data_IF_893167093371
#
_entry.id   IF_893167093371
#
_cell.length_a   1.000
_cell.length_b   1.000
_cell.length_c   1.000
_cell.angle_alpha   90.00
_cell.angle_beta   90.00
_cell.angle_gamma   90.00
#
_symmetry.space_group_name_H-M   'P 1'
#
loop_
_entity.id
_entity.type
_entity.pdbx_description
1 polymer ?
#
# COMPACT_ATOMS: atom_id res chain seq x y z
N UNK A 1 -31.66 -7.59 18.79
CA UNK A 1 -30.78 -6.58 18.76
C UNK A 1 -29.16 -7.05 18.10
N UNK A 2 -28.75 -5.98 17.26
CA UNK A 2 -27.56 -6.14 16.38
C UNK A 2 -27.02 -4.77 16.17
N UNK A 3 -25.89 -4.49 15.34
CA UNK A 3 -24.88 -3.54 15.24
C UNK A 3 -24.87 -3.64 13.22
N UNK A 4 -25.02 -2.00 13.31
CA UNK A 4 -25.22 -1.93 11.54
C UNK A 4 -23.73 -0.63 11.35
N UNK A 5 -23.22 -0.75 10.71
CA UNK A 5 -22.16 -0.43 10.21
C UNK A 5 -21.84 0.11 8.45
N UNK A 6 -22.14 1.21 8.52
CA UNK A 6 -21.61 2.13 7.16
C UNK A 6 -20.11 2.12 6.80
N UNK A 7 -19.23 1.65 6.28
CA UNK A 7 -18.16 1.42 6.16
C UNK A 7 -17.45 2.60 4.84
N UNK A 8 -16.52 3.41 4.86
CA UNK A 8 -16.22 4.29 3.53
C UNK A 8 -14.66 3.84 3.15
N UNK A 9 -14.86 3.17 2.21
CA UNK A 9 -13.12 2.85 1.18
C UNK A 9 -12.51 3.84 0.82
N UNK A 10 -11.20 4.01 1.17
CA UNK A 10 -10.34 5.32 0.95
C UNK A 10 -9.76 4.77 -0.48
N UNK A 11 -10.98 4.94 -1.79
CA UNK A 11 -10.37 4.57 -3.23
C UNK A 11 -9.54 5.43 -3.90
N UNK A 12 -9.22 7.02 -3.36
CA UNK A 12 -7.94 8.08 -3.90
C UNK A 12 -7.17 7.28 -3.13
N UNK A 13 -6.56 6.89 -2.12
CA UNK A 13 -5.20 6.45 -1.93
C UNK A 13 -5.10 5.21 -2.16
N UNK A 14 -5.93 3.81 -2.77
CA UNK A 14 -5.57 3.01 -3.70
C UNK A 14 -5.14 3.36 -4.57
N UNK A 15 -5.91 4.80 -5.59
CA UNK A 15 -4.89 5.03 -6.75
C UNK A 15 -3.99 5.19 -6.90
N UNK A 16 -3.50 6.51 -6.02
CA UNK A 16 -2.66 7.12 -5.85
C UNK A 16 -1.34 5.93 -5.10
N UNK A 17 -1.68 5.06 -4.34
CA UNK A 17 -0.55 3.46 -4.24
C UNK A 17 -0.41 3.17 -5.20
N UNK A 18 -1.72 2.34 -6.33
CA UNK A 18 -1.45 2.20 -7.57
C UNK A 18 0.17 2.74 -8.71
N UNK A 19 -0.72 4.28 -8.60
CA UNK A 19 0.38 5.00 -9.26
C UNK A 19 1.97 5.22 -8.46
N UNK A 20 1.98 5.00 -7.49
CA UNK A 20 3.18 4.68 -6.91
C UNK A 20 3.87 3.54 -7.20
N UNK A 21 3.16 2.28 -7.29
CA UNK A 21 4.01 1.38 -7.89
C UNK A 21 4.22 1.23 -9.50
N UNK A 22 3.09 1.55 -10.19
CA UNK A 22 3.77 2.16 -11.39
C UNK A 22 4.52 2.88 -12.02
N UNK A 23 4.85 3.93 -11.05
CA UNK A 23 5.94 4.79 -11.65
C UNK A 23 7.20 4.32 -10.92
N UNK A 24 7.36 3.47 -10.26
CA UNK A 24 8.65 2.36 -9.86
C UNK A 24 9.06 1.50 -10.97
N UNK A 25 7.96 0.89 -11.59
CA UNK A 25 8.08 0.06 -12.57
C UNK A 25 8.77 0.52 -13.98
N UNK A 26 8.26 2.00 -14.15
CA UNK A 26 8.49 2.72 -15.28
C UNK A 26 9.83 3.56 -14.85
N UNK A 27 10.18 3.68 -14.18
CA UNK A 27 11.31 4.35 -13.88
C UNK A 27 12.58 2.89 -14.10
N UNK A 28 12.49 1.76 -13.65
CA UNK A 28 13.25 0.65 -13.76
C UNK A 28 13.26 0.27 -14.95
N UNK A 29 11.99 0.58 -16.09
CA UNK A 29 11.93 0.38 -17.51
C UNK A 29 12.78 1.25 -18.24
N UNK A 30 13.18 2.14 -17.80
CA UNK A 30 13.83 3.59 -18.59
C UNK A 30 15.10 3.15 -18.10
N UNK A 31 15.59 2.61 -17.11
CA UNK A 31 17.01 2.33 -16.65
C UNK A 31 17.51 0.82 -16.82
N UNK A 32 16.77 -0.68 -17.37
CA UNK A 32 17.37 -1.34 -17.59
C UNK A 32 17.41 -1.74 -18.98
N UNK A 33 16.71 -1.23 -19.84
CA UNK A 33 16.32 -1.42 -21.37
C UNK A 33 17.78 -1.04 -22.46
N UNK A 34 18.01 -2.06 -23.28
CA UNK A 34 18.70 -1.76 -24.74
C UNK A 34 19.32 -0.36 -24.87
N UNK A 35 17.97 0.37 -24.64
CA UNK A 35 17.97 1.70 -24.92
C UNK A 35 17.76 2.44 -23.78
N UNK A 36 18.43 2.66 -22.87
CA UNK A 36 18.86 3.83 -21.44
C UNK A 36 18.12 4.67 -21.79
N UNK A 37 16.84 5.22 -21.20
CA UNK A 37 16.51 6.59 -21.45
C UNK A 37 16.81 7.43 -19.89
N UNK A 38 17.79 8.43 -19.55
CA UNK A 38 17.96 9.21 -18.40
C UNK A 38 16.68 10.30 -18.06
N UNK A 39 16.04 10.34 -17.04
CA UNK A 39 14.80 11.85 -16.43
C UNK A 39 15.93 11.90 -15.53
N UNK A 40 15.33 13.32 -15.64
CA UNK A 40 15.79 14.12 -14.14
C UNK A 40 15.36 14.03 -13.13
N UNK A 41 14.16 13.75 -13.45
CA UNK A 41 12.77 14.22 -11.89
C UNK A 41 11.24 13.39 -12.52
N UNK A 42 10.85 12.82 -11.36
CA UNK A 42 9.47 12.05 -11.20
C UNK A 42 8.95 12.46 -10.31
N UNK A 43 7.64 12.74 -10.19
CA UNK A 43 6.65 12.97 -9.22
C UNK A 43 4.91 12.57 -9.22
N UNK A 44 4.71 12.83 -8.67
CA UNK A 44 2.92 12.21 -8.64
C UNK A 44 2.32 13.82 -8.45
N UNK A 45 1.42 14.28 -9.48
CA UNK A 45 0.54 15.19 -9.26
C UNK A 45 -0.65 14.47 -8.83
N UNK A 46 -1.55 15.72 -7.94
CA UNK A 46 -2.95 15.50 -7.68
C UNK A 46 -3.32 14.03 -7.60
N UNK A 47 -2.30 13.26 -7.38
CA UNK A 47 -2.78 11.74 -6.78
C UNK A 47 -3.24 11.06 -8.53
N UNK A 48 -3.30 11.43 -9.12
CA UNK A 48 -3.46 10.79 -10.74
C UNK A 48 -2.35 10.70 -11.96
N UNK A 49 -1.61 11.64 -11.66
CA UNK A 49 -0.82 12.48 -13.14
C UNK A 49 0.63 12.10 -12.36
N UNK A 50 1.35 10.93 -13.42
CA UNK A 50 2.76 10.50 -12.80
C UNK A 50 3.79 11.76 -14.10
N UNK A 51 4.26 12.08 -13.37
CA UNK A 51 5.38 13.79 -14.46
C UNK A 51 6.62 12.92 -13.94
N UNK A 52 6.90 13.12 -15.54
CA UNK A 52 8.70 13.05 -15.33
C UNK A 52 9.30 13.59 -16.26
N UNK A 53 10.75 14.48 -15.72
CA UNK A 53 10.89 15.18 -16.56
C UNK A 53 11.90 14.78 -17.19
N UNK A 54 12.62 15.45 -18.02
CA UNK A 54 13.92 14.96 -19.15
C UNK A 54 14.70 16.45 -19.40
N UNK A 55 16.21 15.82 -20.07
CA UNK A 55 16.88 16.70 -20.35
C UNK A 55 17.10 17.32 -21.84
N UNK A 56 15.86 16.83 -22.35
CA UNK A 56 15.87 16.77 -24.11
C UNK A 56 14.94 16.26 -24.63
N UNK A 57 13.91 17.20 -25.50
CA UNK A 57 13.01 16.39 -26.44
C UNK A 57 13.37 15.54 -26.45
N UNK A 58 14.30 15.32 -27.06
CA UNK A 58 14.77 13.61 -28.01
C UNK A 58 14.66 12.35 -26.66
N UNK A 59 15.40 12.82 -25.35
CA UNK A 59 15.01 11.74 -24.06
C UNK A 59 13.14 11.28 -24.17
N UNK A 60 13.04 12.84 -23.97
CA UNK A 60 11.41 13.11 -24.07
C UNK A 60 10.38 11.60 -24.82
N UNK A 61 10.43 12.08 -26.05
CA UNK A 61 10.37 11.24 -27.44
C UNK A 61 10.47 9.53 -27.48
N UNK A 62 12.50 9.17 -26.62
CA UNK A 62 12.17 7.87 -26.77
C UNK A 62 11.86 7.11 -25.38
N UNK A 63 10.92 8.01 -24.31
CA UNK A 63 10.70 7.11 -23.40
C UNK A 63 9.11 7.44 -23.60
N UNK A 64 8.82 8.10 -24.48
CA UNK A 64 7.19 8.01 -24.62
C UNK A 64 7.10 6.90 -25.70
N UNK A 65 8.02 6.18 -26.60
CA UNK A 65 8.00 5.32 -27.12
C UNK A 65 8.34 4.36 -26.76
N UNK A 66 8.84 4.21 -25.11
CA UNK A 66 8.75 3.02 -24.67
C UNK A 66 7.83 2.55 -23.27
N UNK A 67 7.03 4.04 -23.35
CA UNK A 67 5.69 3.72 -22.04
C UNK A 67 4.70 3.41 -22.68
N UNK A 68 4.35 4.09 -24.04
CA UNK A 68 2.85 4.18 -24.54
C UNK A 68 2.50 2.70 -24.53
N UNK A 69 3.16 1.54 -25.48
CA UNK A 69 3.05 0.70 -25.61
C UNK A 69 2.46 -0.52 -24.62
N UNK A 70 3.25 -0.14 -23.46
CA UNK A 70 3.48 -1.05 -22.72
C UNK A 70 2.00 -0.40 -21.40
N UNK A 71 2.05 0.74 -21.25
CA UNK A 71 0.80 0.96 -20.42
C UNK A 71 -0.21 1.88 -20.89
N UNK A 72 -0.54 1.40 -21.28
CA UNK A 72 -2.34 1.90 -22.00
C UNK A 72 -3.43 2.57 -20.92
N UNK A 73 -3.04 2.44 -19.76
CA UNK A 73 -4.21 2.79 -18.97
C UNK A 73 -3.54 4.48 -18.31
N UNK A 74 -2.73 4.73 -19.33
CA UNK A 74 -2.47 5.94 -19.31
C UNK A 74 -2.62 7.01 -20.37
N UNK A 75 -3.26 8.33 -20.01
CA UNK A 75 -3.50 9.08 -21.10
C UNK A 75 -1.90 10.25 -21.30
N UNK A 76 -1.43 9.67 -22.31
CA UNK A 76 0.11 10.65 -22.39
C UNK A 76 0.30 11.88 -22.93
N UNK A 77 0.44 12.82 -22.42
CA UNK A 77 0.42 14.45 -22.75
C UNK A 77 1.94 14.61 -22.58
N UNK A 78 2.57 15.71 -23.61
CA UNK A 78 3.95 15.88 -23.38
C UNK A 78 3.98 17.38 -22.67
N UNK A 79 4.20 18.43 -22.34
CA UNK A 79 4.09 19.68 -21.89
C UNK A 79 4.95 20.14 -22.84
N UNK A 80 4.62 21.16 -23.35
CA UNK A 80 5.92 21.98 -23.98
C UNK A 80 6.59 23.36 -23.00
N UNK A 81 6.28 23.01 -21.74
CA UNK A 81 7.11 23.68 -20.95
C UNK A 81 8.70 23.45 -20.73
N UNK A 82 9.88 24.68 -19.97
CA UNK A 82 10.92 24.12 -20.44
C UNK A 82 11.81 23.24 -19.81
N UNK A 83 10.79 22.36 -19.04
CA UNK A 83 11.65 21.05 -18.19
C UNK A 83 11.61 19.69 -19.37
N UNK A 84 11.21 19.69 -20.37
CA UNK A 84 10.38 18.87 -21.49
C UNK A 84 9.64 17.38 -20.87
N UNK A 85 8.54 17.96 -19.73
CA UNK A 85 8.20 16.88 -19.25
C UNK A 85 7.10 15.98 -20.34
N UNK A 86 6.86 14.55 -19.66
CA UNK A 86 6.16 13.65 -19.99
C UNK A 86 4.84 13.93 -18.83
N UNK A 87 3.57 13.80 -19.27
CA UNK A 87 2.54 13.42 -18.25
C UNK A 87 1.99 12.32 -18.65
N UNK A 88 1.99 11.25 -17.67
CA UNK A 88 0.60 10.12 -17.94
C UNK A 88 0.01 9.98 -16.94
N UNK A 89 -1.49 10.57 -17.46
CA UNK A 89 -2.57 10.74 -16.66
C UNK A 89 -3.63 9.37 -16.69
N UNK A 90 -3.82 9.20 -15.52
CA UNK A 90 -4.93 7.58 -15.33
C UNK A 90 -6.14 7.72 -16.55
N UNK A 91 -6.52 7.29 -16.88
CA UNK A 91 -7.75 7.12 -17.64
C UNK A 91 -8.56 6.61 -16.76
N UNK A 92 -10.00 7.14 -16.95
CA UNK A 92 -11.23 6.81 -16.00
C UNK A 92 -11.40 5.34 -16.25
N UNK A 93 -11.07 4.58 -17.40
CA UNK A 93 -11.45 3.30 -16.92
C UNK A 93 -10.48 2.67 -15.83
N UNK A 94 -9.15 3.03 -15.87
CA UNK A 94 -8.56 2.14 -14.97
C UNK A 94 -8.40 2.68 -13.48
N UNK A 95 -8.83 3.93 -13.47
CA UNK A 95 -9.29 4.24 -12.52
C UNK A 95 -10.55 3.15 -11.44
N UNK A 96 -11.62 3.33 -12.34
CA UNK A 96 -12.99 2.50 -11.78
C UNK A 96 -12.52 1.37 -11.47
N UNK A 97 -11.40 0.76 -12.30
CA UNK A 97 -10.48 -1.11 -12.29
C UNK A 97 -10.31 -1.01 -10.63
N UNK A 98 -9.39 0.30 -10.28
CA UNK A 98 -8.59 0.22 -9.08
C UNK A 98 -9.37 0.31 -8.30
N UNK A 99 -10.88 1.54 -8.04
CA UNK A 99 -11.64 1.85 -7.28
C UNK A 99 -12.46 0.23 -6.79
N UNK A 100 -13.25 -0.27 -7.46
CA UNK A 100 -13.46 -1.43 -7.61
C UNK A 100 -13.23 -3.04 -7.19
N UNK A 101 -11.74 -2.78 -7.25
CA UNK A 101 -10.38 -3.90 -7.14
C UNK A 101 -10.47 -3.46 -5.49
N UNK A 102 -10.23 -2.34 -5.14
CA UNK A 102 -10.27 -1.54 -3.43
C UNK A 102 -10.89 -2.03 -2.73
N UNK A 103 -12.60 -1.68 -3.39
CA UNK A 103 -13.71 -2.10 -2.61
C UNK A 103 -13.79 -3.50 -2.16
N UNK A 104 -13.74 -4.60 -3.39
CA UNK A 104 -13.62 -5.69 -3.26
C UNK A 104 -12.88 -6.73 -2.21
N UNK A 105 -12.03 -6.03 -2.30
CA UNK A 105 -10.43 -6.52 -1.20
C UNK A 105 -10.88 -6.21 -0.16
N UNK A 106 -11.65 -4.46 0.40
CA UNK A 106 -12.05 -4.44 1.66
C UNK A 106 -12.91 -4.92 2.07
N UNK A 107 -13.76 -6.06 1.02
CA UNK A 107 -15.32 -6.34 1.25
C UNK A 107 -14.81 -7.91 2.10
N UNK A 108 -13.42 -8.42 1.44
CA UNK A 108 -13.17 -9.36 2.09
C UNK A 108 -12.65 -9.79 3.55
N UNK A 109 -11.62 -8.41 3.36
CA UNK A 109 -11.33 -8.19 5.15
C UNK A 109 -12.10 -8.67 5.49
N UNK A 110 -13.09 -7.24 5.79
CA UNK A 110 -14.19 -7.24 6.88
C UNK A 110 -14.90 -8.37 6.80
N UNK A 111 -15.48 -9.31 5.81
CA UNK A 111 -15.92 -10.62 5.88
C UNK A 111 -14.93 -11.87 6.86
N UNK A 112 -13.53 -11.56 6.95
CA UNK A 112 -12.40 -12.01 7.40
C UNK A 112 -12.84 -11.78 9.01
N UNK A 113 -13.00 -10.56 9.40
CA UNK A 113 -13.08 -9.87 10.59
C UNK A 113 -14.15 -10.16 11.23
N UNK A 114 -15.23 -10.06 10.47
CA UNK A 114 -16.63 -10.56 10.90
C UNK A 114 -16.99 -12.30 11.30
N UNK A 115 -15.77 -12.68 10.70
CA UNK A 115 -16.03 -14.40 11.14
C UNK A 115 -15.23 -14.59 12.60
N UNK A 116 -14.17 -13.29 12.37
CA UNK A 116 -13.01 -13.55 13.62
C UNK A 116 -14.00 -13.12 15.10
N UNK A 117 -15.16 -12.17 14.93
CA UNK A 117 -15.93 -11.75 16.22
C UNK A 117 -17.11 -13.01 16.58
N UNK A 118 -17.08 -14.14 15.76
CA UNK A 118 -18.02 -15.32 16.16
C UNK A 118 -19.32 -15.14 15.73
N UNK A 119 -19.75 -14.21 14.64
CA UNK A 119 -21.21 -13.79 14.54
C UNK A 119 -21.92 -15.20 13.52
N UNK A 120 -22.90 -15.41 13.71
CA UNK A 120 -23.13 -16.84 12.91
C UNK A 120 -24.08 -16.39 11.30
N UNK A 121 -24.64 -15.14 11.41
CA UNK A 121 -24.92 -14.50 9.93
C UNK A 121 -24.99 -13.48 9.71
N UNK A 122 -23.79 -12.89 9.67
CA UNK A 122 -23.32 -11.55 9.38
C UNK A 122 -23.82 -11.22 8.07
N UNK A 123 -24.26 -10.10 7.53
CA UNK A 123 -24.07 -9.48 6.17
C UNK A 123 -23.41 -8.34 5.80
N UNK A 124 -22.35 -8.47 4.51
CA UNK A 124 -21.54 -7.88 4.31
C UNK A 124 -21.66 -7.49 3.10
N UNK A 125 -21.66 -6.42 2.29
CA UNK A 125 -22.39 -6.26 1.36
C UNK A 125 -21.70 -4.60 0.66
N UNK A 126 -21.46 -4.32 -0.90
CA UNK A 126 -20.60 -3.26 -1.70
C UNK A 126 -22.29 -2.21 -1.08
N UNK A 127 -22.25 -1.27 -1.09
CA UNK A 127 -23.50 0.18 -1.08
C UNK A 127 -22.86 0.69 -2.02
N UNK A 128 -23.52 1.02 -2.88
CA UNK A 128 -23.09 2.33 -4.11
C UNK A 128 -21.66 1.61 -4.17
N UNK A 129 -20.38 2.80 -4.73
CA UNK A 129 -19.22 2.83 -5.41
C UNK A 129 -18.38 2.73 -4.35
N UNK A 130 -18.23 3.20 -3.22
CA UNK A 130 -16.89 3.26 -1.87
C UNK A 130 -17.59 3.02 -0.99
N UNK A 131 -18.73 2.40 -0.67
CA UNK A 131 -19.18 1.94 0.44
C UNK A 131 -19.70 0.33 0.70
N UNK A 132 -19.00 0.19 2.47
CA UNK A 132 -19.66 -1.41 2.30
C UNK A 132 -20.78 -1.06 3.85
N UNK A 133 -21.77 -1.96 3.77
CA UNK A 133 -22.77 -1.75 4.50
C UNK A 133 -22.53 -3.08 5.38
N UNK A 134 -22.40 -3.23 6.81
CA UNK A 134 -22.43 -4.27 7.24
C UNK A 134 -23.45 -4.37 8.75
N UNK A 135 -23.93 -5.48 9.28
CA UNK A 135 -24.58 -6.38 9.74
C UNK A 135 -24.35 -7.45 10.65
N UNK A 136 -24.45 -6.97 12.27
CA UNK A 136 -23.75 -7.82 12.57
C UNK A 136 -25.32 -8.38 13.75
N UNK A 137 -26.02 -9.56 13.72
CA UNK A 137 -27.12 -9.74 14.50
C UNK A 137 -26.47 -10.81 15.57
N UNK A 138 -26.77 -10.28 17.07
CA UNK A 138 -26.23 -11.10 18.35
C UNK A 138 -24.79 -10.03 18.89
N UNK A 139 -24.40 -9.15 18.37
CA UNK A 139 -23.22 -8.43 18.52
C UNK A 139 -24.13 -7.32 19.61
N UNK A 140 -23.65 -7.44 21.04
CA UNK A 140 -24.00 -6.73 22.18
C UNK A 140 -22.52 -5.39 21.85
N UNK A 141 -21.13 -5.90 22.40
CA UNK A 141 -20.37 -4.76 22.29
C UNK A 141 -20.16 -4.00 21.08
N UNK A 142 -20.80 -2.83 20.20
CA UNK A 142 -20.62 -2.00 19.59
C UNK A 142 -19.21 -1.01 19.22
N UNK A 143 -18.79 -0.93 20.73
CA UNK A 143 -17.34 -0.66 20.71
C UNK A 143 -16.19 -1.68 20.19
N UNK A 144 -16.03 -2.46 20.99
CA UNK A 144 -15.18 -4.14 20.30
C UNK A 144 -15.70 -4.41 19.07
N UNK A 145 -16.48 -4.49 18.51
CA UNK A 145 -17.11 -4.88 16.91
C UNK A 145 -15.89 -3.74 15.91
N UNK A 146 -16.74 -2.33 16.54
CA UNK A 146 -15.83 -1.19 15.53
C UNK A 146 -14.26 -0.96 16.06
N UNK A 147 -13.90 -1.41 16.72
CA UNK A 147 -12.48 -1.79 16.83
C UNK A 147 -11.76 -2.67 15.99
N UNK A 148 -12.68 -4.21 16.04
CA UNK A 148 -12.18 -4.84 15.34
C UNK A 148 -11.80 -4.67 13.73
N UNK A 149 -13.51 -4.44 13.01
CA UNK A 149 -14.01 -4.44 12.01
C UNK A 149 -13.31 -2.87 11.50
N UNK A 150 -12.80 -1.23 12.51
CA UNK A 150 -12.04 -0.25 12.15
C UNK A 150 -10.85 -0.07 11.94
N UNK A 151 -10.02 -1.63 12.53
CA UNK A 151 -8.86 -1.70 12.82
C UNK A 151 -8.58 -1.81 10.76
N UNK A 152 -7.72 -0.59 10.69
CA UNK A 152 -6.90 -0.14 9.12
C UNK A 152 -5.60 -0.55 8.98
N UNK A 153 -5.73 -1.62 10.28
CA UNK A 153 -4.10 -2.22 10.28
C UNK A 153 -3.68 -3.17 8.75
N UNK A 154 -2.66 -2.74 8.54
CA UNK A 154 -1.83 -3.68 7.21
C UNK A 154 -1.23 -3.89 7.11
N UNK A 155 -0.16 -5.26 7.05
CA UNK A 155 1.36 -5.42 7.28
C UNK A 155 1.75 -5.07 5.50
N UNK A 156 3.17 -4.38 5.51
CA UNK A 156 3.79 -4.49 4.61
C UNK A 156 5.10 -5.14 4.53
N UNK A 157 5.20 -6.13 3.51
CA UNK A 157 6.76 -6.79 3.87
C UNK A 157 7.59 -6.13 2.30
N UNK A 158 8.76 -6.03 2.96
CA UNK A 158 9.88 -5.28 1.79
C UNK A 158 11.13 -5.67 2.76
N UNK A 159 12.38 -5.94 1.80
CA UNK A 159 13.64 -6.40 2.12
C UNK A 159 14.35 -5.12 2.67
N UNK A 160 15.37 -5.02 3.21
CA UNK A 160 16.32 -4.25 3.48
C UNK A 160 16.94 -3.75 2.37
N UNK A 161 17.19 -2.57 2.31
CA UNK A 161 17.69 -1.58 1.24
C UNK A 161 19.50 -2.14 1.40
N UNK A 162 20.09 -2.85 0.10
CA UNK A 162 21.47 -2.89 0.10
C UNK A 162 22.11 -2.24 0.17
N UNK A 163 23.47 -1.74 0.37
CA UNK A 163 24.12 -0.40 0.60
C UNK A 163 24.50 0.12 -1.02
N UNK A 164 24.62 1.52 -0.59
CA UNK A 164 24.30 1.82 -1.80
C UNK A 164 22.77 2.06 -2.49
N UNK A 165 22.04 1.44 -1.86
CA UNK A 165 20.52 2.06 -2.69
C UNK A 165 20.47 3.63 -2.86
N UNK A 166 19.85 3.63 -4.67
CA UNK A 166 19.58 5.06 -4.42
C UNK A 166 18.17 5.73 -3.60
N UNK A 167 18.50 6.66 -2.96
CA UNK A 167 17.58 7.39 -2.09
C UNK A 167 16.08 7.54 -2.69
N UNK A 168 16.01 7.45 -4.11
CA UNK A 168 14.86 7.35 -4.73
C UNK A 168 13.97 5.68 -4.90
N UNK A 169 14.53 4.62 -4.20
CA UNK A 169 14.00 3.58 -4.06
C UNK A 169 14.08 2.84 -2.89
N UNK A 170 14.31 3.59 -1.87
CA UNK A 170 14.44 3.46 0.03
C UNK A 170 13.09 3.98 0.78
N UNK A 171 13.12 3.60 1.66
CA UNK A 171 11.77 4.39 2.59
C UNK A 171 12.65 4.06 3.93
N UNK A 172 12.73 4.83 4.49
CA UNK A 172 13.56 5.20 5.66
C UNK A 172 12.55 4.66 6.78
N UNK A 173 13.35 4.11 8.14
CA UNK A 173 12.58 3.52 9.22
C UNK A 173 12.90 3.53 10.48
N UNK A 174 12.53 3.86 11.71
CA UNK A 174 13.41 3.43 13.02
C UNK A 174 12.94 1.83 13.50
N UNK A 175 13.49 1.07 14.18
CA UNK A 175 13.27 -0.29 14.76
C UNK A 175 14.25 -0.28 16.02
N UNK A 176 13.81 -0.09 16.84
CA UNK A 176 14.48 0.42 18.35
C UNK A 176 15.51 1.26 18.07
N UNK A 177 15.31 2.07 17.69
CA UNK A 177 16.38 3.43 18.23
C UNK A 177 17.22 3.09 17.09
N UNK A 178 17.05 2.00 16.13
CA UNK A 178 18.04 1.89 14.46
C UNK A 178 17.73 2.41 13.45
N UNK A 179 18.16 3.16 12.79
CA UNK A 179 17.97 3.71 11.49
C UNK A 179 17.93 2.23 10.49
N UNK A 180 16.75 2.01 9.69
CA UNK A 180 16.48 1.38 8.97
C UNK A 180 16.18 1.47 7.66
N UNK A 181 16.44 1.44 6.61
CA UNK A 181 16.20 1.45 5.50
C UNK A 181 15.72 0.28 4.45
N UNK A 182 14.45 0.53 3.71
CA UNK A 182 13.53 -0.58 3.43
C UNK A 182 13.49 -0.37 1.99
N UNK A 183 13.21 -1.19 0.91
CA UNK A 183 13.28 -1.25 -0.64
C UNK A 183 12.06 -0.06 -0.19
N UNK A 184 11.70 0.53 -1.38
CA UNK A 184 10.40 0.93 -2.10
C UNK A 184 9.52 -0.29 -2.35
N UNK A 185 10.18 -0.92 -3.09
CA UNK A 185 9.35 -2.45 -3.60
C UNK A 185 9.01 -3.21 -2.77
N UNK A 186 7.21 -3.53 -2.89
CA UNK A 186 6.77 -4.18 -1.91
C UNK A 186 6.86 -6.10 -2.04
N UNK A 187 6.81 -6.37 -1.17
CA UNK A 187 6.82 -7.84 -1.20
C UNK A 187 5.77 -8.48 -1.63
N UNK A 188 4.78 -8.41 -0.23
CA UNK A 188 3.34 -8.38 -0.64
C UNK A 188 2.74 -7.04 0.67
N UNK A 189 1.19 -7.83 0.54
CA UNK A 189 0.87 -7.06 1.60
C UNK A 189 -0.50 -7.66 2.29
N UNK A 190 -0.73 -7.63 3.59
CA UNK A 190 -1.63 -8.02 4.33
C UNK A 190 -2.73 -8.37 4.29
N UNK A 191 -3.26 -8.52 3.30
CA UNK A 191 -4.47 -8.84 2.06
C UNK A 191 -4.10 -10.52 1.93
N UNK A 192 -2.75 -10.87 1.54
CA UNK A 192 -2.75 -12.06 1.50
C UNK A 192 -2.31 -12.68 2.63
N UNK A 193 -1.92 -12.40 4.06
CA UNK A 193 -2.10 -13.10 5.19
C UNK A 193 -3.41 -13.33 5.60
N UNK A 194 -3.63 -14.70 5.62
CA UNK A 194 -4.46 -15.21 6.53
C UNK A 194 -4.31 -14.88 7.85
N UNK A 195 -2.93 -15.07 8.45
CA UNK A 195 -2.68 -15.24 9.91
C UNK A 195 -1.51 -14.48 10.47
N UNK A 196 -1.90 -13.55 11.56
CA UNK A 196 -0.65 -13.07 11.56
C UNK A 196 -0.50 -12.86 13.83
N UNK A 197 0.53 -14.07 14.18
CA UNK A 197 0.83 -13.53 15.54
C UNK A 197 1.95 -13.44 15.85
N UNK A 198 1.87 -12.28 16.36
CA UNK A 198 3.20 -11.61 17.98
C UNK A 198 3.52 -13.02 18.82
N UNK A 199 4.93 -13.06 18.53
CA UNK A 199 5.42 -14.54 19.79
C UNK A 199 6.36 -13.95 20.23
N UNK A 200 6.80 -15.14 20.61
CA UNK A 200 8.57 -15.16 21.04
C UNK A 200 8.94 -16.36 20.29
N UNK A 201 10.21 -16.54 20.26
CA UNK A 201 11.24 -17.57 19.92
C UNK A 201 11.29 -18.03 20.64
N UNK A 202 10.91 -19.18 20.83
CA UNK A 202 11.11 -20.54 22.52
C UNK A 202 12.33 -20.24 22.69
N UNK A 203 13.41 -20.76 22.02
CA UNK A 203 14.75 -20.81 21.79
C UNK A 203 16.17 -19.64 21.90
N UNK A 204 15.61 -18.67 21.23
CA UNK A 204 16.04 -16.91 21.57
C UNK A 204 15.37 -16.37 22.06
N UNK A 205 14.28 -16.27 22.69
CA UNK A 205 13.64 -15.41 23.34
C UNK A 205 13.22 -14.20 22.62
N UNK A 206 13.46 -13.93 21.53
CA UNK A 206 13.62 -12.44 20.30
C UNK A 206 11.64 -12.49 20.08
N UNK A 207 11.03 -11.92 19.86
CA UNK A 207 9.92 -11.33 19.25
C UNK A 207 10.07 -11.83 17.56
N UNK A 208 8.95 -12.54 17.63
CA UNK A 208 8.74 -13.05 16.25
C UNK A 208 7.64 -12.50 15.86
N UNK A 209 7.14 -12.72 14.18
CA UNK A 209 5.65 -12.80 13.95
C UNK A 209 5.54 -13.72 13.14
N UNK A 210 4.71 -14.94 13.25
CA UNK A 210 4.35 -16.01 12.35
C UNK A 210 3.06 -15.55 11.68
N UNK A 211 3.32 -16.26 10.55
CA UNK A 211 2.38 -15.23 9.32
C UNK A 211 1.92 -16.46 8.79
N UNK A 212 0.70 -16.60 8.21
CA UNK A 212 -0.09 -17.88 7.30
C UNK A 212 -0.02 -16.94 6.22
N UNK A 213 0.14 -17.08 5.14
CA UNK A 213 -0.18 -16.63 3.85
C UNK A 213 -1.52 -17.45 2.66
N UNK A 214 -1.90 -16.48 2.15
CA UNK A 214 -2.43 -17.30 1.06
C UNK A 214 -1.55 -18.13 -0.27
N UNK A 215 -2.40 -19.01 -0.97
CA UNK A 215 -1.52 -19.24 -1.96
C UNK A 215 -0.75 -18.04 -2.94
N UNK A 216 -1.50 -17.55 -2.98
CA UNK A 216 -0.36 -16.55 -4.21
C UNK A 216 0.71 -15.32 -3.26
N UNK A 217 0.25 -15.17 -1.89
CA UNK A 217 1.46 -14.70 -0.92
C UNK A 217 2.11 -15.84 -0.88
N UNK A 218 2.16 -16.61 -0.77
CA UNK A 218 3.39 -17.64 -0.38
C UNK A 218 4.17 -17.72 -1.68
N UNK A 219 3.97 -17.57 -2.70
CA UNK A 219 4.36 -17.70 -4.26
C UNK A 219 5.17 -16.68 -4.52
N UNK A 220 4.59 -15.13 -3.92
CA UNK A 220 5.28 -13.83 -4.07
C UNK A 220 6.73 -13.78 -3.25
N UNK A 221 5.95 -14.71 -1.82
CA UNK A 221 7.29 -14.57 -0.69
C UNK A 221 8.11 -15.69 -0.92
N UNK A 222 7.98 -16.37 -1.60
CA UNK A 222 9.24 -17.54 -2.25
C UNK A 222 9.90 -16.89 -3.15
N UNK A 223 9.22 -16.13 -4.25
CA UNK A 223 9.97 -16.11 -5.30
C UNK A 223 11.00 -14.26 -5.06
N UNK A 224 10.49 -13.96 -4.04
CA UNK A 224 11.04 -12.58 -3.37
C UNK A 224 12.39 -13.11 -2.38
N UNK A 225 12.39 -14.30 -1.99
CA UNK A 225 13.15 -14.69 -0.95
C UNK A 225 14.07 -16.20 -1.31
N UNK A 226 13.61 -16.83 -2.22
CA UNK A 226 14.86 -17.31 -3.09
C UNK A 226 16.17 -16.82 -3.58
N UNK A 227 16.27 -15.83 -3.81
CA UNK A 227 17.78 -15.08 -4.31
C UNK A 227 17.94 -14.19 -2.75
N UNK A 228 17.71 -14.23 -1.93
CA UNK A 228 18.05 -13.18 -0.87
C UNK A 228 17.92 -14.09 0.60
N UNK A 229 18.65 -14.96 0.47
CA UNK A 229 18.61 -15.42 1.77
C UNK A 229 19.76 -15.06 2.16
N UNK A 230 19.90 -14.95 3.56
CA UNK A 230 20.57 -13.93 4.52
C UNK A 230 20.63 -12.17 4.01
N UNK A 231 19.69 -12.28 3.28
CA UNK A 231 19.55 -10.75 3.45
C UNK A 231 17.86 -10.29 4.74
N UNK A 232 17.60 -9.17 5.57
CA UNK A 232 16.85 -9.28 6.50
C UNK A 232 15.18 -8.80 5.38
N UNK A 233 14.39 -8.67 6.17
CA UNK A 233 13.29 -8.55 5.27
C UNK A 233 12.70 -7.44 6.52
N UNK A 234 12.38 -6.40 6.33
CA UNK A 234 10.98 -5.88 7.32
C UNK A 234 9.51 -6.04 7.38
N UNK A 235 8.81 -6.17 8.38
CA UNK A 235 7.61 -5.94 8.05
C UNK A 235 7.09 -4.73 8.98
N UNK A 236 6.08 -4.19 8.23
CA UNK A 236 5.70 -2.60 8.26
C UNK A 236 4.34 -2.95 8.36
N UNK A 237 4.08 -2.44 9.95
CA UNK A 237 2.60 -2.05 10.48
C UNK A 237 2.02 -0.59 9.93
N UNK A 238 1.45 -0.99 9.25
CA UNK A 238 0.68 0.33 9.05
C UNK A 238 -0.42 0.58 9.83
N UNK A 239 -0.94 1.77 10.13
CA UNK A 239 -2.23 2.28 10.64
C UNK A 239 -2.50 3.30 10.72
N UNK A 240 -3.88 3.64 10.23
CA UNK A 240 -4.19 4.96 10.25
C UNK A 240 -4.76 5.76 11.26
N UNK A 241 -4.29 5.73 12.08
CA UNK A 241 -4.71 6.67 13.29
C UNK A 241 -5.24 8.32 12.58
N UNK A 242 -6.28 8.51 14.10
CA UNK A 242 -7.25 10.21 14.20
C UNK A 242 -6.32 11.14 15.06
N UNK A 243 -6.04 11.82 14.67
CA UNK A 243 -5.64 13.07 15.91
C UNK A 243 -6.69 14.25 15.40
N UNK A 244 -6.77 14.71 17.08
CA UNK A 244 -8.29 15.73 17.24
C UNK A 244 -7.45 17.10 16.79
N UNK A 245 -7.83 17.94 16.33
CA UNK A 245 -7.48 19.35 15.84
C UNK A 245 -9.16 20.20 16.56
N UNK A 246 -8.89 21.39 17.18
CA UNK A 246 -9.86 22.39 17.10
C UNK A 246 -9.54 23.44 16.79
N UNK A 247 -11.08 23.82 15.60
CA UNK A 247 -10.71 24.79 15.13
C UNK A 247 -12.43 26.12 15.33
N UNK A 248 -12.03 27.16 15.07
CA UNK A 248 -12.99 28.05 15.50
C UNK A 248 -13.88 28.42 14.73
N UNK A 249 -14.95 27.90 13.92
CA UNK A 249 -15.94 27.98 13.17
C UNK A 249 -16.82 29.11 13.44
N UNK A 250 -17.29 29.89 13.03
CA UNK A 250 -18.50 30.75 13.63
C UNK A 250 -18.50 31.08 14.95
N UNK A 251 -17.85 31.29 15.73
CA UNK A 251 -17.53 31.39 17.33
C UNK A 251 -17.67 30.18 18.13
N UNK A 252 -17.66 29.10 17.51
CA UNK A 252 -17.94 27.60 18.76
C UNK A 252 -16.55 27.04 17.90
N UNK A 253 -16.19 26.37 18.77
CA UNK A 253 -15.17 25.41 19.08
C UNK A 253 -15.35 23.97 18.45
N UNK A 254 -15.06 24.09 17.19
CA UNK A 254 -15.27 22.48 16.74
C UNK A 254 -14.24 21.74 16.45
N UNK A 255 -14.59 20.10 17.01
CA UNK A 255 -13.57 19.50 17.03
C UNK A 255 -13.72 18.58 15.56
N UNK A 256 -12.34 18.84 15.16
CA UNK A 256 -12.07 18.00 13.72
C UNK A 256 -11.35 17.13 14.27
N UNK A 257 -11.83 16.08 13.21
CA UNK A 257 -10.87 14.56 13.56
C UNK A 257 -9.93 14.40 12.20
N UNK A 258 -8.80 14.47 11.91
CA UNK A 258 -7.85 14.43 10.73
C UNK A 258 -7.45 12.99 11.22
N UNK A 259 -7.88 11.88 9.74
CA UNK A 259 -7.02 11.18 10.03
C UNK A 259 -5.22 11.11 9.41
N UNK A 260 -4.99 10.40 9.72
CA UNK A 260 -3.14 10.46 9.91
C UNK A 260 -2.96 8.98 9.63
N UNK A 261 -1.76 8.38 8.77
CA UNK A 261 -1.21 7.28 8.53
C UNK A 261 0.24 7.09 9.36
N UNK A 262 0.46 6.44 10.20
CA UNK A 262 1.73 6.09 10.89
C UNK A 262 2.00 4.37 10.08
N UNK A 263 3.36 4.50 10.07
CA UNK A 263 4.24 3.18 9.63
C UNK A 263 5.21 2.81 10.41
N UNK A 264 5.40 1.60 10.64
CA UNK A 264 6.46 1.16 11.68
C UNK A 264 6.99 -0.12 11.64
N UNK A 265 8.06 -0.13 11.62
CA UNK A 265 8.76 -1.37 11.26
C UNK A 265 8.33 -2.60 13.02
N UNK A 266 7.86 -3.26 12.82
CA UNK A 266 7.28 -4.00 14.05
C UNK A 266 7.97 -5.73 14.04
N UNK A 267 8.97 -5.97 12.80
CA UNK A 267 9.75 -7.10 12.83
C UNK A 267 10.81 -6.90 11.79
N UNK A 268 12.21 -7.30 12.30
CA UNK A 268 13.24 -7.18 11.09
C UNK A 268 13.77 -8.36 11.38
N UNK A 269 13.28 -9.31 10.40
CA UNK A 269 13.71 -11.07 10.38
C UNK A 269 14.89 -11.03 9.44
N UNK A 270 16.49 -11.79 9.89
CA UNK A 270 16.73 -12.40 8.22
C UNK A 270 16.16 -13.45 7.75
N UNK A 271 16.18 -13.62 6.13
CA UNK A 271 15.74 -14.59 5.63
C UNK A 271 16.17 -15.48 5.73
N UNK A 272 15.95 -17.31 6.10
CA UNK A 272 17.01 -18.22 6.75
C UNK A 272 16.85 -19.32 5.61
N UNK A 273 15.48 -19.14 5.02
CA UNK A 273 15.35 -20.07 3.48
C UNK A 273 14.57 -19.65 2.36
N UNK A 274 14.13 -19.66 1.32
CA UNK A 274 12.86 -20.05 0.52
C UNK A 274 11.87 -20.01 1.64
N UNK A 275 10.93 -18.88 1.19
CA UNK A 275 9.83 -18.85 2.72
C UNK A 275 8.77 -19.06 1.24
N UNK A 276 7.83 -20.32 1.60
CA UNK A 276 6.41 -20.61 0.78
C UNK A 276 5.71 -21.38 1.09
#
# INVERSE_FOLDING_TARGET
GGVHFLMEVDTERAVAERLEGMQQDIKRSLRTGEERVRYQSSDIVNGQTLRISFASAELRFKARQQIEPAYQQFAITSAEDQAFDLLLTMNNAAIREIEDFAVQQNLQTIRNRVNELGVAEPLVQKLGRQRIVVDLPGVQDTAEAKKILGKVATLEFRMEAKSGASNSTILPFDYGGRAVRAERDLILRGERVFDAQVGFDPDTGLPQVNITLDSEGGELMHRATRYNIGRRMAVVFIETKTRDRYEMVSGQEVKISEPYVEKKIISLATVQAALG
#
